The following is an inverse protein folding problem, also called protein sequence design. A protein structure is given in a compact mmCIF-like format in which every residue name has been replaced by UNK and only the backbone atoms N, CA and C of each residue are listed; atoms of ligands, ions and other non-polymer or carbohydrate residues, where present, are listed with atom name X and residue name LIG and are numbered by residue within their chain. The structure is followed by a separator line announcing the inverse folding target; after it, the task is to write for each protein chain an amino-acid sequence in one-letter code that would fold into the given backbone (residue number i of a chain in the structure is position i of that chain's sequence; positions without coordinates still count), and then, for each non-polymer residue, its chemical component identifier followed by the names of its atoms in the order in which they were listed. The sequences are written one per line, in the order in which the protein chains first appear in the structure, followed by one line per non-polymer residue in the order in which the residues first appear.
data_IF_864683345462
#
_entry.id   IF_864683345462
#
_cell.length_a   1.000
_cell.length_b   1.000
_cell.length_c   1.000
_cell.angle_alpha   90.00
_cell.angle_beta   90.00
_cell.angle_gamma   90.00
#
_symmetry.space_group_name_H-M   'P 1'
#
loop_
_entity.id
_entity.type
_entity.pdbx_description
1 polymer ?
#
# COMPACT_ATOMS: atom_id res chain seq x y z
N UNK A 1 -6.58 -5.50 10.08
CA UNK A 1 -6.31 -3.91 9.62
C UNK A 1 -7.77 -3.10 9.32
N UNK A 2 -7.63 -2.14 9.68
CA UNK A 2 -8.59 -1.19 9.18
C UNK A 2 -8.05 0.48 8.63
N UNK A 3 -8.41 0.11 7.03
CA UNK A 3 -7.77 1.12 6.40
C UNK A 3 -9.06 2.06 4.94
N UNK A 4 -8.51 3.16 4.82
CA UNK A 4 -9.07 3.65 3.45
C UNK A 4 -9.03 3.33 2.23
N UNK A 5 -9.29 2.74 1.50
CA UNK A 5 -9.20 2.20 0.33
C UNK A 5 -8.60 2.94 -0.98
N UNK A 6 -9.19 4.40 -0.79
CA UNK A 6 -8.63 5.01 -2.00
C UNK A 6 -7.03 5.52 -1.28
N UNK A 7 -6.98 5.26 -0.21
CA UNK A 7 -5.56 5.87 0.69
C UNK A 7 -5.09 4.86 1.19
N UNK A 8 -4.76 3.78 0.56
CA UNK A 8 -3.88 2.28 1.18
C UNK A 8 -2.61 2.43 1.53
N UNK A 9 -2.12 3.28 1.09
CA UNK A 9 -0.61 3.47 0.94
C UNK A 9 -0.81 4.62 2.85
N UNK A 10 -1.17 5.09 3.17
CA UNK A 10 -1.20 5.69 4.88
C UNK A 10 -1.08 4.03 5.86
N UNK A 11 -0.48 5.03 6.47
CA UNK A 11 -0.87 4.02 7.73
C UNK A 11 -2.27 3.95 8.00
N UNK A 12 -2.11 2.19 8.71
CA UNK A 12 -3.97 2.08 8.42
C UNK A 12 -4.61 2.85 10.26
N UNK A 13 -5.74 3.16 9.78
CA UNK A 13 -6.59 3.63 11.22
C UNK A 13 -6.54 2.72 12.02
N UNK A 14 -6.57 1.29 11.77
CA UNK A 14 -6.01 0.42 13.12
C UNK A 14 -5.68 -0.61 12.81
N UNK A 15 -5.03 -1.70 13.65
CA UNK A 15 -4.51 -3.07 13.56
C UNK A 15 -5.15 -3.68 14.66
N UNK A 16 -4.52 -5.27 14.62
CA UNK A 16 -4.35 -6.36 15.62
C UNK A 16 -3.49 -7.50 15.28
N UNK A 17 -3.15 -7.89 16.34
CA UNK A 17 -2.81 -9.11 15.92
C UNK A 17 -3.01 -10.33 17.11
N UNK A 18 -4.47 -11.08 15.96
CA UNK A 18 -4.58 -11.96 16.49
C UNK A 18 -3.77 -13.61 16.55
N UNK A 19 -3.28 -13.50 17.75
CA UNK A 19 -2.30 -14.99 17.69
C UNK A 19 -3.45 -16.38 18.10
N UNK A 20 -3.40 -17.25 16.98
CA UNK A 20 -3.77 -18.78 16.47
C UNK A 20 -2.85 -20.06 17.25
N UNK A 21 -3.69 -20.58 18.12
CA UNK A 21 -3.52 -21.47 19.00
C UNK A 21 -2.85 -22.31 18.44
N UNK A 22 -2.32 -23.20 18.87
CA UNK A 22 -1.93 -24.68 18.29
C UNK A 22 -3.10 -25.46 18.16
N UNK A 23 -3.54 -26.01 16.73
CA UNK A 23 -4.39 -26.84 16.62
C UNK A 23 -5.71 -25.99 16.37
N UNK A 24 -5.56 -24.73 16.50
CA UNK A 24 -6.53 -23.66 15.70
C UNK A 24 -6.88 -23.77 14.38
N UNK A 25 -7.95 -23.79 13.79
CA UNK A 25 -8.39 -23.47 12.44
C UNK A 25 -8.08 -21.76 12.19
N UNK A 26 -7.44 -21.55 10.58
CA UNK A 26 -7.02 -20.73 10.09
C UNK A 26 -8.25 -19.29 10.70
N UNK A 27 -9.68 -19.82 10.19
CA UNK A 27 -10.90 -19.13 10.46
C UNK A 27 -11.24 -18.53 11.55
N UNK A 28 -10.84 -18.94 12.69
CA UNK A 28 -11.28 -18.72 14.54
C UNK A 28 -10.05 -17.60 14.43
N UNK A 29 -9.10 -17.35 14.08
CA UNK A 29 -7.92 -16.27 13.96
C UNK A 29 -8.99 -15.28 13.46
N UNK A 30 -9.18 -15.53 11.66
CA UNK A 30 -9.39 -14.34 11.08
C UNK A 30 -10.94 -13.83 11.31
N UNK A 31 -12.07 -14.68 12.00
CA UNK A 31 -13.10 -13.55 12.46
C UNK A 31 -12.76 -12.90 13.29
N UNK A 32 -11.95 -13.49 14.55
CA UNK A 32 -11.84 -12.79 15.34
C UNK A 32 -11.43 -11.28 15.32
N UNK A 33 -10.49 -11.45 14.41
CA UNK A 33 -9.63 -10.31 13.98
C UNK A 33 -10.75 -9.16 12.87
N UNK A 34 -11.25 -9.48 12.24
CA UNK A 34 -13.00 -9.16 11.56
C UNK A 34 -13.56 -8.51 12.71
N UNK A 35 -13.94 -9.26 13.97
CA UNK A 35 -15.04 -9.03 14.75
C UNK A 35 -14.01 -7.07 15.70
N UNK A 36 -12.98 -7.61 15.77
CA UNK A 36 -12.06 -6.31 16.63
C UNK A 36 -12.01 -5.46 15.83
N UNK A 37 -11.84 -5.64 14.25
CA UNK A 37 -11.50 -4.46 13.19
C UNK A 37 -12.99 -3.82 13.06
N UNK A 38 -14.39 -4.77 13.54
CA UNK A 38 -15.90 -4.08 13.30
C UNK A 38 -15.84 -2.94 14.78
N UNK A 39 -15.81 -3.43 15.97
CA UNK A 39 -15.36 -2.82 17.03
C UNK A 39 -14.69 -1.74 16.92
N UNK A 40 -13.06 -1.64 16.24
CA UNK A 40 -12.52 -0.46 16.47
C UNK A 40 -13.09 0.58 15.50
N UNK A 41 -13.56 0.36 14.05
CA UNK A 41 -14.18 1.54 13.24
C UNK A 41 -15.53 1.65 13.71
N UNK A 42 -16.26 0.95 14.32
CA UNK A 42 -17.55 1.66 15.37
C UNK A 42 -17.45 2.73 16.30
N UNK A 43 -15.64 2.32 17.34
CA UNK A 43 -15.77 3.31 18.47
C UNK A 43 -14.94 4.74 17.74
N UNK A 44 -14.85 4.62 16.37
CA UNK A 44 -14.09 5.77 15.25
C UNK A 44 -14.84 6.36 14.23
N UNK A 45 -16.42 5.82 14.60
CA UNK A 45 -17.28 6.33 13.65
C UNK A 45 -17.01 6.06 12.51
N UNK A 46 -16.10 5.14 11.81
CA UNK A 46 -15.41 4.53 10.39
C UNK A 46 -16.75 3.61 10.01
N UNK A 47 -17.08 3.73 8.70
CA UNK A 47 -17.81 3.03 7.83
C UNK A 47 -17.42 2.04 6.93
N UNK A 48 -17.62 0.76 7.71
CA UNK A 48 -16.82 -0.56 6.90
C UNK A 48 -17.10 -0.68 5.58
N UNK A 49 -17.09 -0.37 4.30
CA UNK A 49 -17.47 -0.45 2.98
C UNK A 49 -17.25 -1.55 2.74
N UNK A 50 -16.49 -2.71 3.19
CA UNK A 50 -16.10 -4.32 2.79
C UNK A 50 -15.14 -4.52 3.53
N UNK A 51 -14.85 -6.24 3.38
CA UNK A 51 -14.16 -7.08 4.36
C UNK A 51 -12.98 -8.07 3.29
N UNK A 52 -11.80 -7.98 3.78
CA UNK A 52 -10.93 -8.61 2.19
C UNK A 52 -10.28 -8.87 3.51
N UNK A 53 -10.08 -10.75 3.03
CA UNK A 53 -9.38 -11.80 3.85
C UNK A 53 -7.69 -12.48 2.79
N UNK A 54 -7.15 -12.08 2.82
CA UNK A 54 -6.08 -12.81 2.01
C UNK A 54 -5.78 -14.36 2.82
N UNK A 55 -5.33 -15.49 1.67
CA UNK A 55 -5.19 -16.56 2.38
C UNK A 55 -3.99 -17.07 0.74
N UNK A 56 -3.24 -17.74 1.68
CA UNK A 56 -2.10 -18.16 1.10
C UNK A 56 -2.11 -19.40 0.55
N UNK A 57 -3.18 -20.45 0.62
CA UNK A 57 -3.48 -21.42 0.11
C UNK A 57 -5.09 -21.89 -0.26
N UNK A 58 -5.28 -23.33 -0.59
CA UNK A 58 -6.73 -23.18 -1.17
C UNK A 58 -7.50 -24.10 0.01
N UNK A 59 -6.72 -24.71 0.81
CA UNK A 59 -7.14 -25.23 2.51
C UNK A 59 -7.73 -23.95 3.20
N UNK A 60 -6.77 -23.48 3.27
CA UNK A 60 -7.07 -21.67 4.66
C UNK A 60 -8.18 -21.05 3.72
N UNK A 61 -8.73 -21.22 2.14
CA UNK A 61 -9.86 -20.41 1.47
C UNK A 61 -10.86 -21.03 1.84
N UNK A 62 -10.51 -22.21 1.78
CA UNK A 62 -11.75 -23.23 2.03
C UNK A 62 -12.36 -23.29 3.76
N UNK A 63 -11.48 -23.20 4.39
CA UNK A 63 -11.74 -23.02 5.80
C UNK A 63 -12.31 -21.52 6.07
N UNK A 64 -11.98 -20.81 5.68
CA UNK A 64 -12.39 -18.75 5.90
C UNK A 64 -13.80 -18.86 5.05
N UNK A 65 -14.21 -19.84 3.91
CA UNK A 65 -15.19 -19.67 3.18
C UNK A 65 -16.56 -20.06 3.79
N UNK A 66 -16.02 -21.81 4.51
CA UNK A 66 -17.34 -21.97 5.42
C UNK A 66 -17.27 -21.68 6.33
N UNK A 67 -16.85 -20.89 6.93
CA UNK A 67 -17.14 -19.75 8.22
C UNK A 67 -17.66 -18.82 7.99
N UNK A 68 -17.42 -18.08 6.51
CA UNK A 68 -17.86 -16.94 6.61
C UNK A 68 -19.53 -16.94 6.42
N UNK A 69 -19.86 -18.04 6.05
CA UNK A 69 -21.52 -18.46 5.76
C UNK A 69 -21.81 -17.14 5.01
N UNK A 70 -22.97 -16.60 5.03
CA UNK A 70 -23.71 -15.46 4.66
C UNK A 70 -23.12 -14.40 4.68
N UNK A 71 -22.23 -14.17 5.34
CA UNK A 71 -20.99 -12.57 5.43
C UNK A 71 -20.54 -12.04 4.33
N UNK A 72 -20.41 -10.71 3.70
CA UNK A 72 -19.78 -10.42 2.97
C UNK A 72 -18.27 -10.04 3.04
N UNK A 73 -17.32 -11.24 2.52
CA UNK A 73 -16.31 -10.63 2.64
C UNK A 73 -15.60 -11.32 1.42
N UNK A 74 -14.50 -10.58 0.83
CA UNK A 74 -13.83 -11.20 -0.49
C UNK A 74 -12.93 -11.90 0.08
N UNK A 75 -12.37 -13.43 -0.25
CA UNK A 75 -10.73 -13.93 -0.18
C UNK A 75 -10.47 -13.39 -1.33
N UNK A 76 -8.91 -13.16 -1.04
CA UNK A 76 -7.70 -12.91 -2.05
C UNK A 76 -6.84 -13.91 -2.02
N UNK A 77 -6.47 -14.20 -3.15
CA UNK A 77 -4.67 -14.66 -2.87
C UNK A 77 -3.63 -14.21 -2.63
N UNK A 78 -2.89 -14.29 -1.79
CA UNK A 78 -2.01 -13.54 -1.00
C UNK A 78 -1.19 -12.87 -2.02
N UNK A 79 -0.35 -13.49 -2.88
CA UNK A 79 0.95 -13.24 -3.80
C UNK A 79 0.06 -12.26 -4.69
N UNK A 80 -1.30 -12.45 -5.00
CA UNK A 80 -2.08 -11.26 -5.99
C UNK A 80 -2.47 -10.14 -5.91
N UNK A 81 -2.54 -10.09 -4.28
CA UNK A 81 -2.87 -9.15 -3.35
C UNK A 81 -1.35 -8.02 -3.27
N UNK A 82 -0.59 -8.87 -2.95
CA UNK A 82 0.71 -8.18 -2.55
C UNK A 82 1.18 -7.29 -4.10
N UNK A 83 1.33 -7.92 -5.51
CA UNK A 83 1.69 -7.48 -6.43
C UNK A 83 0.41 -6.65 -6.61
N UNK A 84 -0.64 -6.17 -6.51
CA UNK A 84 -1.72 -5.26 -6.82
C UNK A 84 -1.40 -4.05 -6.00
N UNK A 85 -0.81 -4.06 -4.74
CA UNK A 85 -0.22 -3.08 -3.43
C UNK A 85 1.09 -3.00 -4.29
N UNK A 86 2.09 -3.70 -4.67
CA UNK A 86 3.10 -2.95 -5.31
C UNK A 86 3.29 -2.29 -6.73
N UNK A 87 1.98 -2.36 -7.36
CA UNK A 87 1.76 -2.20 -8.65
C UNK A 87 1.15 -0.39 -8.25
N UNK A 88 0.24 -0.49 -7.57
CA UNK A 88 -0.24 0.86 -6.69
C UNK A 88 0.55 1.77 -6.65
N UNK A 89 1.58 1.38 -5.67
CA UNK A 89 3.04 2.35 -5.58
C UNK A 89 3.83 2.70 -6.86
N UNK A 90 3.77 1.61 -7.60
CA UNK A 90 4.52 1.97 -8.97
C UNK A 90 5.90 1.83 -8.58
N UNK A 91 6.07 0.39 -7.98
CA UNK A 91 7.14 -0.07 -7.66
C UNK A 91 7.80 -1.00 -8.39
N UNK A 92 6.70 -1.90 -8.66
CA UNK A 92 6.95 -3.47 -9.63
C UNK A 92 8.00 -2.50 -10.79
N UNK A 93 8.65 -3.45 -11.78
CA UNK A 93 8.86 -3.44 -13.08
C UNK A 93 8.08 -3.23 -14.41
N UNK A 94 8.05 -2.32 -14.84
CA UNK A 94 7.34 -2.74 -15.94
C UNK A 94 7.04 -3.96 -16.78
N UNK A 95 8.13 -4.84 -16.61
CA UNK A 95 8.32 -6.09 -17.46
C UNK A 95 9.11 -7.04 -16.78
N UNK A 96 9.42 -8.54 -16.95
CA UNK A 96 10.32 -9.67 -16.52
C UNK A 96 9.75 -9.84 -15.39
N UNK A 97 10.66 -10.41 -14.21
CA UNK A 97 9.71 -11.32 -12.97
C UNK A 97 10.28 -10.21 -11.76
N UNK A 98 9.35 -10.52 -11.07
CA UNK A 98 10.08 -9.96 -9.52
C UNK A 98 9.70 -11.27 -9.00
N UNK A 99 10.56 -11.02 -7.47
CA UNK A 99 10.43 -12.46 -6.44
C UNK A 99 10.13 -11.70 -5.32
N UNK A 100 9.37 -12.04 -4.84
CA UNK A 100 8.53 -11.55 -3.57
C UNK A 100 8.97 -12.47 -2.29
N UNK A 101 9.44 -11.65 -1.30
CA UNK A 101 9.92 -12.57 -0.52
C UNK A 101 9.70 -11.94 0.80
N UNK A 102 8.35 -12.89 1.56
CA UNK A 102 7.51 -12.79 2.34
C UNK A 102 8.19 -13.25 4.04
N UNK A 103 8.96 -12.73 4.75
CA UNK A 103 9.36 -13.18 5.99
C UNK A 103 8.24 -12.98 6.82
N UNK A 104 7.13 -13.30 7.54
CA UNK A 104 6.39 -13.30 8.55
C UNK A 104 6.63 -14.03 9.59
N UNK A 105 6.31 -13.96 10.27
CA UNK A 105 6.09 -15.02 11.99
C UNK A 105 6.05 -16.10 11.75
N UNK A 106 5.62 -16.95 11.71
CA UNK A 106 5.51 -18.12 11.26
C UNK A 106 6.39 -19.35 9.86
N UNK A 107 6.79 -18.14 9.18
CA UNK A 107 7.81 -18.59 7.96
C UNK A 107 8.13 -17.81 7.14
N UNK A 108 8.50 -18.46 6.04
CA UNK A 108 9.30 -17.72 4.65
C UNK A 108 8.03 -18.24 3.49
N UNK A 109 7.63 -17.25 2.74
CA UNK A 109 6.73 -17.47 1.34
C UNK A 109 7.97 -17.01 0.71
N UNK A 110 7.96 -17.52 -0.96
CA UNK A 110 8.78 -16.84 -1.75
C UNK A 110 7.97 -17.64 -3.18
N UNK A 111 7.85 -15.90 -3.77
CA UNK A 111 6.45 -16.22 -5.17
C UNK A 111 7.25 -15.55 -6.23
N UNK A 112 7.76 -16.10 -7.06
CA UNK A 112 8.28 -15.21 -8.32
C UNK A 112 7.04 -15.23 -9.58
N UNK A 113 6.98 -14.00 -9.65
CA UNK A 113 5.62 -13.34 -10.31
C UNK A 113 6.10 -12.80 -11.66
N UNK A 114 5.57 -12.88 -12.41
CA UNK A 114 5.72 -11.84 -14.38
C UNK A 114 4.57 -10.47 -13.79
N UNK A 115 5.54 -9.57 -13.67
CA UNK A 115 4.99 -8.09 -14.05
C UNK A 115 4.32 -7.57 -14.26
N UNK A 116 4.06 -7.73 -15.80
CA UNK A 116 2.74 -7.56 -16.89
C UNK A 116 1.78 -8.20 -16.64
N UNK A 117 1.79 -9.44 -16.17
CA UNK A 117 0.26 -10.56 -16.63
C UNK A 117 0.00 -10.87 -15.17
N UNK A 118 0.56 -10.36 -13.93
CA UNK A 118 0.46 -11.25 -13.04
C UNK A 118 0.53 -12.40 -12.64
N UNK A 119 1.37 -13.21 -13.47
CA UNK A 119 1.25 -14.85 -13.32
C UNK A 119 1.96 -15.09 -12.41
N UNK A 120 1.79 -15.90 -11.52
CA UNK A 120 2.56 -17.12 -11.00
C UNK A 120 3.29 -18.00 -11.37
N UNK A 121 4.88 -17.45 -11.73
CA UNK A 121 5.77 -18.80 -12.04
C UNK A 121 6.32 -20.16 -11.60
N UNK A 122 6.34 -19.32 -9.71
CA UNK A 122 6.55 -20.83 -8.86
C UNK A 122 5.89 -19.56 -7.21
N UNK A 123 6.12 -20.76 -6.41
CA UNK A 123 5.32 -20.39 -5.10
C UNK A 123 5.81 -21.52 -4.31
N UNK A 124 6.48 -21.22 -3.22
CA UNK A 124 7.18 -21.91 -1.68
C UNK A 124 6.83 -21.27 -0.90
N UNK A 125 6.51 -22.19 0.44
CA UNK A 125 6.74 -21.78 1.83
C UNK A 125 7.88 -22.86 2.87
N UNK A 126 8.14 -22.23 3.73
CA UNK A 126 9.18 -23.18 4.30
C UNK A 126 8.67 -22.44 5.92
N UNK A 127 8.39 -22.92 7.05
CA UNK A 127 8.53 -23.10 8.28
C UNK A 127 9.74 -22.97 8.66
N UNK A 128 11.29 -23.18 8.45
CA UNK A 128 12.52 -23.34 8.97
C UNK A 128 12.98 -21.56 9.11
N UNK A 129 12.62 -20.47 8.66
CA UNK A 129 13.28 -19.35 8.84
C UNK A 129 11.70 -18.56 9.02
N UNK A 130 11.39 -17.82 10.02
CA UNK A 130 10.53 -16.67 10.43
C UNK A 130 10.77 -16.41 11.85
N UNK A 131 9.83 -15.42 11.79
CA UNK A 131 10.02 -14.78 13.18
C UNK A 131 9.82 -15.10 14.23
N UNK A 132 9.07 -16.37 14.26
CA UNK A 132 8.86 -17.41 15.86
C UNK A 132 10.14 -17.70 16.55
N UNK A 133 11.17 -18.50 15.61
CA UNK A 133 12.58 -19.01 15.03
C UNK A 133 13.11 -17.93 16.01
N UNK A 134 13.21 -16.47 15.28
CA UNK A 134 13.92 -15.77 15.86
C UNK A 134 13.75 -14.91 16.93
N UNK A 135 12.70 -14.71 17.72
CA UNK A 135 12.25 -14.71 18.68
C UNK A 135 13.18 -15.90 19.68
N UNK A 136 12.82 -17.18 19.59
CA UNK A 136 13.51 -18.42 20.28
C UNK A 136 15.01 -18.43 20.27
N UNK A 137 15.62 -17.89 19.23
CA UNK A 137 17.26 -18.10 18.81
C UNK A 137 17.65 -16.64 20.24
N UNK A 138 16.58 -15.68 20.22
CA UNK A 138 17.07 -14.65 20.96
C UNK A 138 16.97 -14.93 22.63
N UNK A 139 15.60 -15.28 23.05
CA UNK A 139 15.94 -16.05 24.28
C UNK A 139 16.39 -17.20 24.54
N UNK A 140 16.89 -18.15 23.56
CA UNK A 140 17.85 -18.76 24.18
C UNK A 140 19.54 -17.95 24.48
N UNK A 141 19.70 -17.29 23.37
CA UNK A 141 20.76 -16.22 23.52
C UNK A 141 21.08 -15.59 25.12
N UNK A 142 20.05 -14.86 25.53
CA UNK A 142 19.45 -14.22 27.03
C UNK A 142 19.21 -15.01 27.68
N UNK A 143 19.24 -16.29 27.69
CA UNK A 143 19.29 -17.61 28.93
C UNK A 143 20.35 -17.83 29.15
N UNK A 144 21.30 -17.81 28.01
CA UNK A 144 22.86 -18.31 28.32
C UNK A 144 23.39 -16.98 28.87
N UNK A 145 22.95 -15.85 29.12
CA UNK A 145 23.66 -15.11 29.94
C UNK A 145 23.02 -14.49 30.67
N UNK A 146 21.80 -15.50 31.49
CA UNK A 146 21.45 -15.49 32.57
C UNK A 146 19.91 -15.04 32.90
N UNK A 147 19.37 -14.10 31.31
CA UNK A 147 18.18 -13.57 31.37
C UNK A 147 16.93 -14.45 31.03
N UNK A 148 16.30 -14.99 31.61
CA UNK A 148 15.05 -15.74 31.22
C UNK A 148 13.46 -15.02 31.31
N UNK A 149 13.07 -14.96 29.99
CA UNK A 149 12.41 -14.12 29.47
C UNK A 149 11.39 -15.14 28.79
N UNK A 150 9.70 -14.40 28.74
CA UNK A 150 8.79 -14.83 27.82
C UNK A 150 8.62 -14.55 26.40
N UNK A 151 7.98 -15.11 25.51
CA UNK A 151 7.77 -15.15 24.06
C UNK A 151 7.49 -13.76 23.78
N UNK A 152 6.47 -12.92 24.43
CA UNK A 152 6.07 -11.61 24.37
C UNK A 152 6.86 -10.98 24.30
N UNK A 153 7.74 -10.73 25.41
CA UNK A 153 9.17 -9.89 25.92
C UNK A 153 10.20 -9.80 24.92
N UNK A 154 10.51 -11.16 24.62
CA UNK A 154 11.40 -11.79 23.27
C UNK A 154 10.43 -10.80 21.78
N UNK A 155 9.89 -11.03 21.61
CA UNK A 155 9.20 -10.28 20.32
C UNK A 155 9.23 -8.61 20.60
N UNK A 156 8.90 -8.39 21.62
CA UNK A 156 9.27 -7.06 21.85
C UNK A 156 11.10 -6.22 21.83
N UNK A 157 11.84 -6.98 21.99
CA UNK A 157 13.15 -6.71 22.04
C UNK A 157 13.77 -6.54 20.63
N UNK A 158 13.63 -7.41 20.34
CA UNK A 158 13.81 -7.96 19.01
C UNK A 158 13.17 -6.87 17.90
N UNK A 159 11.81 -6.38 18.15
CA UNK A 159 11.19 -5.44 17.44
C UNK A 159 11.82 -3.89 18.11
N UNK A 160 12.05 -3.75 18.86
CA UNK A 160 12.89 -2.32 19.25
C UNK A 160 14.32 -2.35 18.58
N UNK A 161 14.92 -3.45 18.80
CA UNK A 161 16.10 -3.32 18.16
C UNK A 161 16.04 -2.78 16.39
N UNK A 162 14.88 -3.16 16.01
CA UNK A 162 14.65 -2.29 14.45
C UNK A 162 14.58 -1.04 14.17
N UNK A 163 14.03 -0.10 15.67
CA UNK A 163 14.08 1.10 15.70
C UNK A 163 15.21 1.44 16.63
N UNK A 164 15.65 0.83 17.43
CA UNK A 164 16.96 0.98 18.09
C UNK A 164 18.24 0.31 18.11
N UNK A 165 19.58 0.63 17.57
CA UNK A 165 20.48 0.26 17.57
C UNK A 165 20.73 -0.91 18.89
N UNK A 166 20.78 -0.64 20.08
CA UNK A 166 20.69 -1.21 21.42
C UNK A 166 19.72 -1.36 22.55
N UNK A 167 18.83 -2.47 23.13
CA UNK A 167 18.14 -2.81 23.74
C UNK A 167 18.89 -3.06 25.04
N UNK A 168 18.40 -3.01 26.56
CA UNK A 168 19.20 -4.23 27.43
C UNK A 168 17.77 -4.83 28.21
N UNK A 169 18.00 -6.00 27.60
CA UNK A 169 17.17 -7.08 28.42
C UNK A 169 17.23 -6.88 29.58
N UNK A 170 16.04 -7.18 30.54
CA UNK A 170 16.10 -7.17 32.39
C UNK A 170 15.21 -8.76 32.39
N UNK A 171 16.09 -9.78 33.24
CA UNK A 171 14.87 -10.58 33.50
C UNK A 171 13.93 -10.13 34.66
N UNK A 172 13.10 -10.46 34.60
CA UNK A 172 12.06 -9.84 35.32
C UNK A 172 12.10 -10.31 36.97
N UNK A 173 12.35 -11.15 37.42
CA UNK A 173 12.78 -11.60 38.93
C UNK A 173 14.34 -11.36 39.65
N UNK A 174 15.13 -11.62 38.69
CA UNK A 174 16.65 -11.32 39.03
C UNK A 174 17.09 -10.00 38.91
N UNK A 175 16.68 -9.02 37.94
CA UNK A 175 16.72 -8.49 37.85
C UNK A 175 18.31 -7.75 36.83
N UNK A 176 18.92 -9.08 36.30
CA UNK A 176 20.02 -9.51 35.85
C UNK A 176 19.96 -8.52 34.78
N UNK A 177 20.88 -7.44 34.00
CA UNK A 177 20.44 -7.24 32.70
C UNK A 177 21.66 -7.63 31.48
N UNK A 178 21.46 -7.91 30.38
CA UNK A 178 22.48 -7.86 29.24
C UNK A 178 21.83 -7.13 28.07
N UNK A 179 22.65 -6.28 28.12
CA UNK A 179 22.60 -5.71 26.98
C UNK A 179 23.10 -6.44 25.25
N UNK A 180 21.92 -6.02 24.55
CA UNK A 180 21.79 -6.44 23.14
C UNK A 180 21.89 -5.42 22.07
N UNK A 181 22.86 -5.48 20.97
CA UNK A 181 22.87 -4.38 20.28
C UNK A 181 22.24 -5.32 18.39
N UNK A 182 21.56 -4.73 17.87
CA UNK A 182 21.22 -4.90 16.10
C UNK A 182 22.16 -6.01 15.84
N UNK A 183 23.75 -5.61 16.01
CA UNK A 183 24.05 -6.84 15.25
C UNK A 183 24.34 -8.17 15.92
N UNK A 184 24.16 -8.34 17.11
CA UNK A 184 24.14 -9.24 18.26
C UNK A 184 22.92 -10.09 17.69
N UNK A 185 21.73 -9.68 17.51
CA UNK A 185 20.76 -10.10 16.94
C UNK A 185 20.99 -10.26 15.20
N UNK A 186 21.64 -9.53 15.23
CA UNK A 186 21.68 -9.93 13.50
C UNK A 186 22.66 -10.80 13.04
N UNK A 187 23.65 -11.26 13.78
CA UNK A 187 24.71 -12.69 13.79
C UNK A 187 23.80 -13.69 14.33
N UNK A 188 22.81 -13.68 15.03
CA UNK A 188 21.89 -14.77 15.55
C UNK A 188 21.03 -15.52 14.62
N UNK A 189 20.28 -14.30 13.60
CA UNK A 189 19.47 -14.73 12.47
C UNK A 189 20.51 -14.97 11.34
N UNK A 190 21.65 -14.84 11.02
CA UNK A 190 22.68 -14.90 9.53
C UNK A 190 22.45 -16.39 9.08
N UNK A 191 22.56 -17.52 10.00
CA UNK A 191 22.79 -18.62 9.47
C UNK A 191 21.23 -19.17 8.75
N UNK A 192 20.25 -18.75 8.95
CA UNK A 192 18.41 -18.44 8.87
C UNK A 192 18.50 -17.86 6.96
N UNK A 193 19.02 -16.30 7.37
CA UNK A 193 18.94 -15.72 6.49
C UNK A 193 19.90 -16.39 4.97
N UNK A 194 21.04 -16.77 5.07
CA UNK A 194 21.58 -17.99 4.29
C UNK A 194 21.13 -18.86 3.69
N UNK A 195 20.23 -19.44 4.90
CA UNK A 195 19.54 -20.61 4.16
C UNK A 195 18.14 -20.32 3.81
N UNK A 196 17.75 -18.99 4.13
CA UNK A 196 16.38 -18.92 3.09
C UNK A 196 16.89 -18.48 1.80
N UNK A 197 17.88 -17.30 1.55
CA UNK A 197 18.78 -17.45 0.37
C UNK A 197 19.27 -18.28 -0.81
N UNK A 198 19.33 -19.69 -0.02
CA UNK A 198 19.63 -20.89 -1.33
C UNK A 198 18.33 -21.54 -1.38
N UNK A 199 16.95 -21.09 -0.85
CA UNK A 199 15.74 -21.36 -0.85
C UNK A 199 15.36 -20.58 -2.07
N UNK A 200 15.87 -19.71 -2.07
CA UNK A 200 15.48 -18.89 -2.93
C UNK A 200 16.05 -18.81 -4.43
N UNK A 201 16.78 -19.24 -4.29
CA UNK A 201 18.20 -19.80 -5.75
C UNK A 201 17.98 -20.99 -5.98
N UNK A 202 16.95 -21.54 -5.33
CA UNK A 202 16.25 -22.68 -5.81
C UNK A 202 15.15 -22.48 -6.53
N UNK A 203 14.10 -21.96 -6.39
CA UNK A 203 12.92 -21.33 -6.65
C UNK A 203 13.43 -20.67 -8.63
N UNK A 204 14.62 -19.85 -8.26
CA UNK A 204 14.83 -19.37 -9.84
C UNK A 204 15.60 -20.44 -10.71
N UNK A 205 16.03 -21.25 -10.02
CA UNK A 205 16.63 -22.63 -11.08
C UNK A 205 15.33 -23.28 -11.40
N UNK A 206 14.35 -23.41 -10.54
CA UNK A 206 13.31 -24.15 -11.40
C UNK A 206 12.57 -23.70 -12.44
N UNK A 207 12.73 -22.07 -12.27
CA UNK A 207 11.56 -21.43 -13.24
C UNK A 207 12.43 -21.16 -14.51
N UNK A 208 13.62 -20.97 -14.50
CA UNK A 208 14.81 -20.97 -15.26
C UNK A 208 14.47 -19.45 -15.65
N UNK A 209 13.80 -18.17 -14.83
CA UNK A 209 14.07 -17.27 -15.40
C UNK A 209 14.31 -16.04 -13.83
N UNK A 210 15.59 -15.28 -14.46
CA UNK A 210 15.80 -14.43 -13.48
C UNK A 210 15.16 -13.44 -12.87
N UNK A 211 14.74 -13.40 -11.89
CA UNK A 211 14.00 -11.78 -11.60
C UNK A 211 15.24 -10.65 -12.10
N UNK A 212 14.50 -9.63 -11.66
CA UNK A 212 14.79 -8.23 -12.02
C UNK A 212 15.18 -7.30 -10.56
N UNK A 213 14.11 -7.44 -9.74
CA UNK A 213 13.97 -7.11 -8.26
C UNK A 213 13.55 -8.14 -7.62
N UNK A 214 13.80 -7.90 -6.23
CA UNK A 214 13.12 -8.79 -4.96
C UNK A 214 12.38 -7.68 -3.95
N UNK A 215 11.06 -8.03 -4.04
CA UNK A 215 10.10 -7.17 -2.76
C UNK A 215 10.52 -8.23 -1.46
N UNK A 216 11.18 -7.30 -0.22
CA UNK A 216 10.99 -7.62 0.72
C UNK A 216 9.51 -7.49 1.49
N UNK A 217 9.17 -7.93 1.87
CA UNK A 217 7.40 -8.14 2.53
C UNK A 217 8.11 -8.50 4.14
N UNK A 218 6.74 -9.19 4.81
CA UNK A 218 6.84 -9.36 5.94
C UNK A 218 7.67 -8.82 7.11
N UNK A 219 6.86 -9.02 8.44
CA UNK A 219 7.10 -7.81 9.65
C UNK A 219 8.67 -8.31 10.20
N UNK A 220 8.98 -9.67 9.46
CA UNK A 220 10.99 -9.66 10.23
C UNK A 220 11.47 -8.70 9.00
N UNK A 221 11.45 -8.43 7.64
CA UNK A 221 12.12 -7.32 6.93
C UNK A 221 12.02 -5.53 7.67
N UNK A 222 11.24 -5.30 8.12
CA UNK A 222 11.14 -4.13 9.05
C UNK A 222 12.97 -4.12 9.77
N UNK A 223 13.81 -5.25 10.22
CA UNK A 223 14.88 -5.57 10.30
C UNK A 223 15.93 -5.23 9.51
N UNK A 224 16.62 -4.01 9.68
CA UNK A 224 17.17 -3.29 8.61
C UNK A 224 18.96 -4.10 8.26
N UNK A 225 18.98 -5.10 8.99
CA UNK A 225 20.24 -5.95 8.79
C UNK A 225 19.51 -7.53 7.62
N UNK A 226 18.71 -7.20 8.17
CA UNK A 226 18.04 -8.73 7.34
C UNK A 226 17.57 -8.11 6.36
N UNK A 227 17.14 -7.09 6.12
CA UNK A 227 17.10 -6.57 4.28
C UNK A 227 17.95 -6.25 3.75
N UNK A 228 19.34 -5.34 4.23
CA UNK A 228 20.51 -5.32 3.86
C UNK A 228 21.15 -6.71 3.38
N UNK A 229 21.14 -7.66 4.14
CA UNK A 229 21.51 -8.93 4.13
C UNK A 229 21.27 -9.87 2.64
N UNK A 230 19.54 -9.97 2.78
CA UNK A 230 18.91 -10.35 1.80
C UNK A 230 19.36 -9.56 0.32
N UNK A 231 19.03 -8.54 0.04
CA UNK A 231 19.45 -7.45 -0.68
C UNK A 231 21.16 -8.33 -1.08
N UNK A 232 21.83 -7.92 -0.72
CA UNK A 232 23.43 -8.27 -0.82
C UNK A 232 23.90 -9.58 -1.04
N UNK A 233 22.68 -10.52 -0.82
CA UNK A 233 23.03 -12.03 -0.83
C UNK A 233 22.28 -12.73 -2.28
N UNK A 234 21.05 -11.86 -2.48
CA UNK A 234 20.92 -12.10 -3.80
C UNK A 234 21.21 -11.54 -5.05
N UNK A 235 22.23 -10.11 -4.98
CA UNK A 235 22.83 -9.52 -5.74
C UNK A 235 21.44 -8.56 -6.60
N UNK A 236 20.30 -8.52 -6.16
CA UNK A 236 18.94 -8.10 -6.84
C UNK A 236 18.26 -6.60 -6.05
N UNK A 237 17.71 -5.69 -6.52
CA UNK A 237 17.72 -4.28 -6.49
C UNK A 237 15.88 -4.63 -6.02
N UNK A 238 16.26 -3.97 -3.91
CA UNK A 238 15.14 -4.52 -3.27
C UNK A 238 14.32 -3.57 -3.12
N UNK A 239 12.92 -4.19 -3.70
CA UNK A 239 11.41 -3.18 -3.73
C UNK A 239 11.40 -3.59 -2.44
N UNK A 240 10.97 -2.12 -1.40
CA UNK A 240 10.72 -1.93 0.04
C UNK A 240 9.84 -0.63 0.87
N UNK A 241 8.24 -1.74 1.24
CA UNK A 241 7.69 -0.96 1.80
C UNK A 241 8.13 -0.40 3.17
N UNK A 242 7.83 0.88 3.69
CA UNK A 242 7.87 1.03 5.44
C UNK A 242 7.13 -0.10 6.00
N UNK A 243 6.18 -0.29 5.63
CA UNK A 243 4.95 -1.14 6.64
C UNK A 243 5.12 -2.62 5.85
N UNK A 244 6.13 -2.76 5.59
CA UNK A 244 6.13 -4.34 5.08
C UNK A 244 4.86 -5.50 5.12
N UNK A 245 5.04 -5.96 6.37
CA UNK A 245 3.12 -6.77 7.01
C UNK A 245 2.10 -6.36 6.66
N UNK A 246 1.69 -5.02 6.07
CA UNK A 246 0.60 -4.59 5.57
C UNK A 246 0.30 -4.87 4.31
N UNK A 247 1.84 -4.72 3.57
CA UNK A 247 1.13 -5.04 1.97
C UNK A 247 0.05 -5.98 1.15
N UNK A 248 0.07 -7.14 2.15
CA UNK A 248 -0.78 -8.36 1.64
C UNK A 248 -2.28 -7.55 2.06
N UNK A 249 -2.87 -7.30 2.76
CA UNK A 249 -3.73 -6.46 3.61
C UNK A 249 -4.12 -5.40 2.59
N UNK A 250 -2.83 -4.20 2.40
CA UNK A 250 -3.34 -3.20 1.60
C UNK A 250 -3.66 -3.50 0.17
N UNK A 251 -3.57 -4.84 -0.70
CA UNK A 251 -3.18 -5.04 -2.03
C UNK A 251 -5.41 -5.86 -1.88
N UNK A 252 -5.53 -6.70 -0.78
CA UNK A 252 -6.25 -7.31 -0.79
C UNK A 252 -7.62 -5.71 -0.20
N UNK A 253 -7.65 -5.05 0.44
CA UNK A 253 -8.23 -3.75 -0.19
C UNK A 253 -8.33 -3.28 -1.35
N UNK A 254 -7.48 -3.25 -1.80
CA UNK A 254 -7.61 -2.38 -3.50
C UNK A 254 -8.32 -3.45 -4.58
N UNK A 255 -8.48 -4.73 -4.18
CA UNK A 255 -9.49 -5.75 -4.66
C UNK A 255 -10.44 -6.09 -4.40
N UNK A 256 -10.80 -5.93 -2.89
CA UNK A 256 -12.11 -5.91 -2.72
C UNK A 256 -13.15 -4.79 -2.58
N UNK A 257 -12.74 -3.54 -2.73
CA UNK A 257 -12.97 -2.55 -3.37
C UNK A 257 -14.00 -2.43 -4.42
N UNK A 258 -15.03 -3.20 -4.43
CA UNK A 258 -15.93 -3.18 -5.39
C UNK A 258 -16.43 -1.80 -5.72
N UNK A 259 -15.84 -0.74 -6.86
CA UNK A 259 -16.52 0.66 -7.08
C UNK A 259 -18.19 0.36 -6.81
N UNK A 260 -18.64 1.33 -5.38
CA UNK A 260 -20.38 1.64 -5.48
C UNK A 260 -20.72 1.23 -6.69
N UNK A 261 -21.16 0.34 -6.95
CA UNK A 261 -22.56 0.52 -8.08
C UNK A 261 -23.35 1.73 -7.77
N UNK A 262 -23.00 2.74 -9.02
CA UNK A 262 -23.75 4.00 -8.25
C UNK A 262 -25.06 3.89 -7.67
N UNK A 263 -25.61 3.63 -6.63
CA UNK A 263 -26.51 3.72 -6.15
C UNK A 263 -27.46 4.34 -6.77
N UNK A 264 -28.15 4.51 -7.98
CA UNK A 264 -29.05 5.61 -8.36
C UNK A 264 -30.12 5.76 -7.50
N UNK A 265 -30.31 6.64 -6.48
CA UNK A 265 -31.15 6.93 -5.60
C UNK A 265 -32.59 7.25 -6.38
N UNK A 266 -33.33 6.54 -6.45
CA UNK A 266 -34.22 6.57 -7.37
C UNK A 266 -35.39 7.56 -6.67
N UNK A 267 -35.42 8.99 -6.98
CA UNK A 267 -35.96 9.70 -6.37
C UNK A 267 -35.49 9.81 -4.75
N UNK A 268 -34.77 10.69 -4.50
CA UNK A 268 -34.58 11.61 -3.31
C UNK A 268 -35.92 12.15 -3.24
N UNK A 269 -36.80 11.85 -2.40
CA UNK A 269 -37.61 12.38 -2.01
C UNK A 269 -37.62 13.31 -0.63
N UNK A 270 -36.88 14.74 -1.24
CA UNK A 270 -36.94 15.98 -0.07
C UNK A 270 -38.34 16.00 0.50
N UNK A 271 -38.55 15.94 1.91
CA UNK A 271 -39.99 16.17 2.53
C UNK A 271 -39.56 17.81 2.68
N UNK A 272 -39.80 18.08 1.49
CA UNK A 272 -40.03 19.60 1.97
C UNK A 272 -41.33 20.17 2.25
N UNK A 273 -41.79 20.26 3.16
CA UNK A 273 -42.69 21.29 4.45
C UNK A 273 -43.33 21.91 2.62
N UNK A 274 -44.72 21.93 2.16
CA UNK A 274 -44.54 23.13 1.48
C UNK A 274 -45.01 24.48 2.17
N UNK A 275 -44.40 24.90 1.92
CA UNK A 275 -44.30 26.46 2.36
C UNK A 275 -45.97 27.09 1.63
N UNK A 276 -46.55 26.92 1.62
CA UNK A 276 -48.17 27.75 1.43
C UNK A 276 -47.62 29.52 1.29
N UNK A 277 -47.31 29.58 0.10
CA UNK A 277 -46.53 30.65 0.02
C UNK A 277 -47.95 31.52 -0.18
N UNK A 278 -48.77 31.94 0.55
CA UNK A 278 -50.12 32.79 0.43
C UNK A 278 -50.03 33.95 -0.85
N UNK A 279 -50.26 33.77 -1.81
CA UNK A 279 -49.88 34.66 -3.17
C UNK A 279 -51.29 35.98 -2.84
N UNK A 280 -50.32 36.96 -2.16
CA UNK A 280 -51.09 38.24 -1.91
C UNK A 280 -51.10 38.95 -3.70
N UNK A 281 -52.18 39.03 -4.18
CA UNK A 281 -51.97 39.70 -5.01
C UNK A 281 -52.08 40.99 -4.96
N UNK A 282 -50.73 41.68 -5.24
CA UNK A 282 -50.62 43.20 -5.64
C UNK A 282 -50.12 43.06 -6.98
N UNK A 283 -51.22 43.66 -8.27
CA UNK A 283 -50.93 44.48 -9.09
C UNK A 283 -49.62 45.17 -9.38
N UNK A 284 -48.77 44.58 -10.46
CA UNK A 284 -47.84 45.19 -10.77
C UNK A 284 -48.33 46.65 -11.76
N UNK A 285 -48.16 47.52 -11.56
CA UNK A 285 -47.99 48.67 -12.31
C UNK A 285 -47.25 48.95 -13.37
N UNK A 286 -48.29 49.20 -14.29
CA UNK A 286 -47.79 49.46 -16.11
C UNK A 286 -46.34 49.95 -16.29
N UNK A 287 -45.93 50.82 -15.30
CA UNK A 287 -44.34 51.93 -15.25
C UNK A 287 -43.05 50.71 -14.86
N UNK A 288 -43.46 49.48 -14.06
CA UNK A 288 -42.74 48.42 -14.27
C UNK A 288 -42.01 47.60 -15.18
N UNK A 289 -43.14 47.29 -16.21
CA UNK A 289 -42.78 46.67 -17.50
C UNK A 289 -42.00 47.59 -18.36
N UNK A 290 -42.33 48.59 -18.14
CA UNK A 290 -41.33 49.37 -19.41
C UNK A 290 -39.91 49.34 -19.02
N UNK A 291 -39.58 49.31 -17.44
CA UNK A 291 -38.21 49.17 -17.05
C UNK A 291 -37.64 48.25 -17.35
N UNK A 292 -38.46 46.98 -16.97
CA UNK A 292 -38.28 45.82 -17.63
C UNK A 292 -37.41 45.89 -19.35
N UNK A 293 -38.40 46.21 -20.05
CA UNK A 293 -38.30 46.01 -21.98
C UNK A 293 -36.56 46.82 -21.87
N UNK A 294 -36.48 48.42 -21.18
CA UNK A 294 -35.26 49.18 -21.55
C UNK A 294 -33.84 48.41 -20.93
N UNK A 295 -34.03 46.86 -19.95
CA UNK A 295 -32.58 46.63 -19.89
C UNK A 295 -32.05 45.19 -20.84
N UNK A 296 -33.14 44.89 -21.63
CA UNK A 296 -33.36 43.70 -22.69
C UNK A 296 -32.79 44.47 -23.79
N UNK A 297 -33.55 45.61 -24.21
CA UNK A 297 -32.45 46.15 -25.43
C UNK A 297 -30.91 46.52 -24.98
N UNK A 298 -30.42 46.99 -24.18
CA UNK A 298 -29.18 47.22 -23.89
C UNK A 298 -28.12 46.15 -24.11
N UNK A 299 -28.72 44.72 -23.58
CA UNK A 299 -27.65 43.86 -23.48
C UNK A 299 -27.16 43.13 -25.03
N UNK A 300 -28.72 43.48 -25.90
CA UNK A 300 -28.55 42.80 -27.27
C UNK A 300 -27.82 43.26 -28.44
N UNK A 301 -27.25 44.68 -28.29
CA UNK A 301 -26.93 45.17 -29.07
C UNK A 301 -25.21 45.42 -28.89
N UNK A 302 -24.96 44.58 -27.82
CA UNK A 302 -23.41 44.60 -27.49
C UNK A 302 -22.71 43.30 -28.20
N UNK A 303 -23.70 42.41 -28.28
CA UNK A 303 -23.52 41.19 -28.54
C UNK A 303 -23.33 40.76 -30.34
N UNK A 304 -24.34 41.71 -30.80
CA UNK A 304 -24.33 41.60 -32.32
C UNK A 304 -23.45 42.34 -32.43
N UNK A 305 -22.78 43.51 -32.10
CA UNK A 305 -21.62 44.31 -32.69
C UNK A 305 -20.35 43.96 -33.31
N UNK A 306 -20.27 42.93 -31.92
CA UNK A 306 -18.52 42.22 -32.19
C UNK A 306 -18.46 40.88 -33.31
N UNK A 307 -19.33 40.14 -33.58
CA UNK A 307 -19.19 39.34 -34.97
C UNK A 307 -19.35 39.86 -36.30
N UNK A 308 -19.11 40.85 -36.82
CA UNK A 308 -19.54 41.36 -38.29
C UNK A 308 -18.09 41.93 -38.24
N UNK A 309 -17.46 41.83 -37.80
CA UNK A 309 -15.40 42.67 -37.82
C UNK A 309 -14.34 41.65 -38.38
N UNK A 310 -14.81 39.90 -38.16
CA UNK A 310 -14.01 39.18 -38.47
C UNK A 310 -14.57 38.06 -40.00
N UNK A 311 -15.09 38.85 -41.35
CA UNK A 311 -14.45 37.92 -42.52
C UNK A 311 -13.68 38.80 -43.20
N UNK A 312 -13.47 38.68 -44.58
CA UNK A 312 -13.01 39.13 -46.09
C UNK A 312 -12.18 39.99 -46.59
N UNK A 313 -11.03 39.83 -47.11
CA UNK A 313 -10.85 39.25 -47.82
C UNK A 313 -8.99 38.90 -48.51
N UNK A 314 -8.89 37.09 -48.85
CA UNK A 314 -7.63 37.17 -49.87
C UNK A 314 -7.54 38.04 -51.29
N UNK A 315 -6.78 37.59 -52.40
CA UNK A 315 -5.72 37.41 -52.32
C UNK A 315 -4.49 38.14 -53.34
N UNK A 316 -3.27 37.98 -53.07
CA UNK A 316 -2.10 37.91 -54.54
C UNK A 316 -0.82 38.70 -54.30
N UNK A 317 0.25 37.96 -54.49
CA UNK A 317 1.08 37.64 -55.30
C UNK A 317 2.10 39.26 -54.89
N UNK A 318 3.40 39.30 -54.81
CA UNK A 318 4.43 39.28 -55.38
C UNK A 318 5.59 39.40 -54.75
N UNK A 319 7.07 38.84 -54.61
CA UNK A 319 8.50 39.21 -54.84
C UNK A 319 9.45 39.39 -53.27
N UNK A 320 10.27 38.48 -52.92
CA UNK A 320 11.41 38.77 -52.62
C UNK A 320 11.25 38.29 -51.58
N UNK A 321 12.05 37.51 -50.41
CA UNK A 321 13.62 37.02 -50.95
C UNK A 321 14.48 37.01 -49.63
N UNK A 322 15.22 36.01 -49.45
CA UNK A 322 16.18 35.22 -48.43
C UNK A 322 15.50 34.81 -46.74
N UNK A 323 15.79 33.78 -46.10
CA UNK A 323 16.14 33.54 -44.75
C UNK A 323 17.23 33.86 -44.15
N UNK A 324 17.59 32.54 -43.42
CA UNK A 324 17.33 32.57 -41.89
C UNK A 324 18.69 32.82 -41.18
N UNK A 325 18.04 32.88 -39.49
CA UNK A 325 18.92 32.49 -38.91
C UNK A 325 18.20 33.00 -37.01
N UNK A 326 18.37 31.15 -36.49
CA UNK A 326 17.81 31.14 -34.78
C UNK A 326 18.80 31.81 -34.12
N UNK A 327 18.17 31.87 -32.64
CA UNK A 327 18.96 32.52 -31.91
C UNK A 327 19.12 31.37 -30.29
N UNK A 328 20.66 31.07 -30.01
CA UNK A 328 21.08 29.80 -29.73
C UNK A 328 20.75 30.07 -28.23
N UNK A 329 21.54 28.70 -27.54
CA UNK A 329 21.98 28.14 -26.10
C UNK A 329 22.75 28.98 -25.33
N UNK A 330 22.79 29.34 -24.23
CA UNK A 330 24.01 30.05 -23.73
C UNK A 330 24.49 28.93 -22.72
N UNK A 331 25.83 28.96 -22.69
CA UNK A 331 26.64 28.06 -21.97
C UNK A 331 28.28 28.84 -21.35
N UNK A 332 28.51 27.75 -20.24
CA UNK A 332 28.72 27.93 -18.78
C UNK A 332 30.62 29.26 -18.60
N UNK A 333 30.91 29.39 -17.84
CA UNK A 333 32.43 29.88 -18.01
C UNK A 333 33.47 29.58 -17.39
N UNK A 334 34.56 29.87 -18.03
CA UNK A 334 36.25 29.19 -17.07
C UNK A 334 36.51 29.39 -15.86
N UNK A 335 37.69 28.31 -15.76
CA UNK A 335 38.48 28.20 -14.72
C UNK A 335 39.16 29.17 -15.13
N UNK A 336 40.44 29.71 -14.31
CA UNK A 336 41.17 30.50 -14.32
C UNK A 336 42.67 29.25 -13.82
N UNK A 337 43.70 29.72 -14.18
CA UNK A 337 45.03 28.49 -13.80
C UNK A 337 46.18 29.23 -12.96
N UNK A 338 46.55 28.01 -11.98
CA UNK A 338 47.68 28.10 -11.31
C UNK A 338 48.59 29.52 -10.75
N UNK A 339 49.18 29.67 -9.53
CA UNK A 339 50.66 29.64 -9.30
C UNK A 339 50.97 29.57 -7.81
N UNK A 340 51.70 28.50 -7.86
CA UNK A 340 52.75 28.39 -6.56
C UNK A 340 52.14 27.54 -5.43
#
# INVERSE_FOLDING_TARGET
MLTHSDQPHLPPIDHCTVPRPSGAGVDEAVFEAVELMREAATSRDEFVTGIAVTTRCATHEEAVRAAAGRSRLTIVDEPLAQLRYLRFTEQLPAEGTVLIYDLGASGLTVTQADCRTDAILAGRHSTVVGGDGHDALLRWRLAHDGVVIDRPTSCGYKEALTASPVVTATDPRTHTRVVLTRSDFHELVTAGIHHSVSYVRQLIEETGVTPQAVALLGGCTRNPGIRAEVEALLDLPAIYDPEPEFVSARGAVLMATQLPSARRVRGVRFAGKPVTVRSGGTGVSKRKLVAAAAVTATLGATVAGLLVLDHTSAPGNTHGGTGPSPMEVAGTPPKPVDAK
#
